data_IF_364146063719
#
_entry.id   IF_364146063719
#
_cell.length_a   1.000
_cell.length_b   1.000
_cell.length_c   1.000
_cell.angle_alpha   90.00
_cell.angle_beta   90.00
_cell.angle_gamma   90.00
#
_symmetry.space_group_name_H-M   'P 1'
#
loop_
_entity.id
_entity.type
_entity.pdbx_description
1 polymer ?
#
# COMPACT_ATOMS: atom_id res chain seq x y z
N UNK A 1 -30.42 5.82 4.06
CA UNK A 1 -31.09 4.47 4.00
C UNK A 1 -30.08 3.91 2.68
N UNK A 2 -29.62 4.19 1.77
CA UNK A 2 -28.70 4.04 0.52
C UNK A 2 -27.56 4.62 1.18
N UNK A 3 -26.67 5.01 1.73
CA UNK A 3 -25.76 5.47 2.31
C UNK A 3 -25.58 4.67 3.62
N UNK A 4 -26.26 3.80 4.13
CA UNK A 4 -26.14 3.50 6.05
C UNK A 4 -25.47 1.78 4.99
N UNK A 5 -26.46 1.28 3.96
CA UNK A 5 -25.90 -0.03 3.44
C UNK A 5 -24.30 0.28 3.08
N UNK A 6 -24.03 1.36 2.48
CA UNK A 6 -23.10 1.22 1.81
C UNK A 6 -21.69 0.92 2.49
N UNK A 7 -22.41 2.14 3.85
CA UNK A 7 -21.28 1.98 4.93
C UNK A 7 -21.04 0.58 5.34
N UNK A 8 -21.84 0.09 5.75
CA UNK A 8 -22.00 -1.49 6.38
C UNK A 8 -21.48 -2.13 5.34
N UNK A 9 -21.34 -2.12 4.17
CA UNK A 9 -20.62 -2.73 3.34
C UNK A 9 -18.98 -2.65 2.87
N UNK A 10 -18.96 -1.31 3.06
CA UNK A 10 -17.58 -1.11 3.66
C UNK A 10 -16.90 -1.58 4.60
N UNK A 11 -17.25 -1.77 5.61
CA UNK A 11 -16.95 -1.82 7.41
C UNK A 11 -16.77 -3.32 7.31
N UNK A 12 -17.76 -3.84 6.88
CA UNK A 12 -17.06 -5.94 6.48
C UNK A 12 -16.19 -5.81 5.50
N UNK A 13 -15.88 -5.30 4.71
CA UNK A 13 -15.18 -5.54 3.95
C UNK A 13 -13.46 -5.46 4.69
N UNK A 14 -13.69 -3.79 5.29
CA UNK A 14 -12.37 -3.99 6.10
C UNK A 14 -12.22 -4.52 7.42
N UNK A 15 -13.47 -5.24 7.62
CA UNK A 15 -12.74 -6.02 9.05
C UNK A 15 -12.60 -7.60 8.85
N UNK A 16 -12.96 -8.06 7.28
CA UNK A 16 -12.28 -8.91 6.68
C UNK A 16 -10.78 -9.07 6.24
N UNK A 17 -10.41 -7.53 5.52
CA UNK A 17 -9.12 -7.03 6.26
C UNK A 17 -8.74 -7.14 7.25
N UNK A 18 -8.62 -6.72 8.26
CA UNK A 18 -8.33 -6.80 9.56
C UNK A 18 -7.55 -8.27 10.03
N UNK A 19 -8.95 -9.44 9.73
CA UNK A 19 -8.95 -11.02 9.98
C UNK A 19 -7.60 -11.57 9.10
N UNK A 20 -7.09 -11.14 8.66
CA UNK A 20 -6.10 -11.57 7.48
C UNK A 20 -4.91 -11.71 8.64
N UNK A 21 -4.31 -12.91 8.82
CA UNK A 21 -3.29 -13.49 9.91
C UNK A 21 -1.90 -13.66 9.34
N UNK A 22 -1.70 -13.48 8.06
CA UNK A 22 -0.14 -14.00 7.41
C UNK A 22 -0.06 -13.33 5.49
N UNK A 23 0.64 -13.18 5.16
CA UNK A 23 1.56 -12.77 4.11
C UNK A 23 0.34 -13.07 3.23
N UNK A 24 0.82 -15.27 3.19
CA UNK A 24 -0.03 -15.76 2.24
C UNK A 24 -1.43 -15.69 2.04
N UNK A 25 -1.79 -15.56 3.29
CA UNK A 25 -3.53 -15.23 3.45
C UNK A 25 -3.72 -13.75 2.86
N UNK A 26 -2.80 -12.94 2.72
CA UNK A 26 -3.13 -11.85 2.03
C UNK A 26 -2.84 -11.83 0.45
N UNK A 27 -1.73 -12.31 0.33
CA UNK A 27 -1.63 -13.03 -1.21
C UNK A 27 -3.16 -13.96 -1.81
N UNK A 28 -3.57 -15.14 -1.09
CA UNK A 28 -4.46 -15.40 -1.50
C UNK A 28 -5.76 -14.65 -1.89
N UNK A 29 -6.14 -14.20 -0.72
CA UNK A 29 -7.45 -13.27 -0.82
C UNK A 29 -7.01 -11.99 -2.16
N UNK A 30 -6.30 -11.60 -1.83
CA UNK A 30 -5.97 -10.41 -3.26
C UNK A 30 -5.87 -11.04 -4.92
N UNK A 31 -5.52 -11.97 -4.64
CA UNK A 31 -5.44 -12.81 -5.73
C UNK A 31 -7.09 -13.27 -6.33
N UNK A 32 -7.70 -13.69 -5.20
CA UNK A 32 -9.10 -14.22 -5.70
C UNK A 32 -10.02 -12.97 -5.88
N UNK A 33 -9.73 -11.73 -5.64
CA UNK A 33 -10.99 -10.35 -6.03
C UNK A 33 -10.30 -9.31 -6.90
N UNK A 34 -8.95 -9.56 -6.94
CA UNK A 34 -8.55 -8.64 -7.74
C UNK A 34 -7.60 -9.14 -9.07
N UNK A 35 -7.37 -8.28 -10.28
CA UNK A 35 -7.00 -8.98 -11.29
C UNK A 35 -5.17 -8.03 -11.13
N UNK A 36 -4.30 -8.78 -11.58
CA UNK A 36 -2.80 -8.88 -11.17
C UNK A 36 -2.73 -7.25 -11.46
N UNK A 37 -3.52 -6.69 -12.18
CA UNK A 37 -2.72 -5.19 -12.59
C UNK A 37 -3.35 -3.63 -11.25
N UNK A 38 -4.56 -4.59 -11.26
CA UNK A 38 -5.21 -3.72 -9.68
C UNK A 38 -4.26 -3.77 -8.52
N UNK A 39 -3.98 -5.12 -8.18
CA UNK A 39 -2.95 -5.23 -7.07
C UNK A 39 -1.57 -4.74 -7.28
N UNK A 40 -0.74 -4.77 -8.54
CA UNK A 40 0.14 -3.92 -8.90
C UNK A 40 0.12 -2.45 -8.85
N UNK A 41 -1.00 -1.75 -8.81
CA UNK A 41 -1.29 -0.29 -8.78
C UNK A 41 -1.43 0.04 -7.32
N UNK A 42 -1.90 -1.04 -6.21
CA UNK A 42 -1.69 -0.74 -5.23
C UNK A 42 -0.21 -1.01 -4.52
N UNK A 43 0.21 -1.70 -5.28
CA UNK A 43 1.64 -1.76 -4.63
C UNK A 43 2.09 -0.83 -5.21
N UNK A 44 2.46 -0.29 -6.50
CA UNK A 44 3.06 0.90 -7.18
C UNK A 44 2.76 2.09 -6.51
N UNK A 45 2.00 2.11 -5.57
CA UNK A 45 1.45 3.49 -5.01
C UNK A 45 1.61 3.74 -3.55
N UNK A 46 1.96 2.15 -2.71
CA UNK A 46 2.69 2.09 -1.62
C UNK A 46 4.53 2.18 -2.05
N UNK A 47 4.59 2.24 -2.63
CA UNK A 47 5.93 2.21 -2.95
C UNK A 47 6.72 3.18 -3.21
N UNK A 48 5.94 3.99 -3.96
CA UNK A 48 5.88 5.80 -4.50
C UNK A 48 5.82 6.22 -3.19
N UNK A 49 5.00 6.10 -1.84
CA UNK A 49 4.83 6.51 -0.76
C UNK A 49 6.09 6.64 0.78
N UNK A 50 6.54 5.28 -0.06
CA UNK A 50 7.37 4.72 0.93
C UNK A 50 8.77 5.31 0.62
N UNK A 51 9.18 5.62 -0.61
CA UNK A 51 10.72 6.65 -1.33
C UNK A 51 10.42 7.52 -0.42
N UNK A 52 9.10 8.33 -0.69
CA UNK A 52 8.69 9.63 -0.55
C UNK A 52 8.92 9.95 0.67
N UNK A 53 9.04 9.16 1.80
CA UNK A 53 8.97 9.28 3.18
C UNK A 53 10.36 9.00 2.94
N UNK A 54 11.34 8.62 2.48
CA UNK A 54 13.02 8.02 2.50
C UNK A 54 13.35 8.90 1.93
N UNK A 55 12.99 9.76 1.19
CA UNK A 55 13.25 11.47 0.85
C UNK A 55 13.98 11.19 -0.49
N UNK A 56 13.60 10.48 -1.27
CA UNK A 56 14.23 10.22 -2.49
C UNK A 56 13.24 11.27 -3.78
N UNK A 57 14.28 11.69 -4.43
CA UNK A 57 13.66 12.70 -5.54
C UNK A 57 12.71 12.27 -6.01
N UNK A 58 11.74 13.22 -7.17
CA UNK A 58 10.69 12.55 -7.70
C UNK A 58 11.42 11.83 -9.19
N UNK A 59 12.25 12.02 -9.90
CA UNK A 59 13.05 11.17 -10.72
C UNK A 59 13.10 9.72 -10.53
N UNK A 60 14.06 9.73 -9.22
CA UNK A 60 14.31 8.45 -8.55
C UNK A 60 12.65 7.66 -8.31
N UNK A 61 12.30 8.29 -7.70
CA UNK A 61 10.58 7.53 -7.58
C UNK A 61 10.41 7.39 -9.20
N UNK A 62 9.92 8.11 -9.98
CA UNK A 62 9.39 7.74 -11.15
C UNK A 62 9.89 6.68 -12.15
N UNK A 63 11.85 6.94 -11.98
CA UNK A 63 12.79 5.52 -12.69
C UNK A 63 12.07 4.23 -11.82
N UNK A 64 11.98 4.22 -10.49
CA UNK A 64 12.35 3.47 -9.78
C UNK A 64 10.77 2.25 -9.60
N UNK A 65 10.07 3.05 -9.83
CA UNK A 65 8.56 2.45 -9.90
C UNK A 65 7.77 2.39 -10.58
N UNK A 66 8.23 3.10 -11.83
CA UNK A 66 7.65 3.20 -13.17
C UNK A 66 6.46 4.24 -12.74
N UNK A 67 6.28 4.87 -12.20
CA UNK A 67 5.24 5.98 -11.56
C UNK A 67 5.05 7.16 -12.72
N UNK A 68 4.00 7.99 -13.04
CA UNK A 68 4.20 9.33 -13.61
C UNK A 68 4.36 10.42 -12.68
N UNK A 69 4.85 11.19 -12.97
CA UNK A 69 4.94 13.08 -11.48
C UNK A 69 3.28 12.92 -11.15
N UNK A 70 2.60 12.96 -12.15
CA UNK A 70 0.72 12.92 -11.71
C UNK A 70 0.56 12.03 -10.47
N UNK A 71 0.95 10.73 -10.39
CA UNK A 71 0.53 10.38 -9.32
C UNK A 71 1.76 10.32 -8.20
N UNK A 72 3.19 10.88 -8.22
CA UNK A 72 4.07 11.07 -7.19
C UNK A 72 3.33 12.61 -6.64
N UNK A 73 2.95 13.03 -7.56
CA UNK A 73 2.40 14.75 -6.57
C UNK A 73 1.32 14.23 -5.67
N UNK A 74 0.40 13.52 -6.55
CA UNK A 74 -1.03 12.64 -5.92
C UNK A 74 -0.46 12.11 -4.47
N UNK A 75 0.22 10.94 -4.56
CA UNK A 75 0.96 10.17 -3.07
C UNK A 75 0.95 11.67 -2.43
N UNK A 76 2.09 12.35 -2.27
CA UNK A 76 2.97 13.13 -1.58
C UNK A 76 1.54 13.89 -1.11
N UNK A 77 0.32 14.70 -1.99
CA UNK A 77 -0.60 15.44 -1.05
C UNK A 77 -1.36 14.68 -0.23
N UNK A 78 -1.49 12.96 -0.64
CA UNK A 78 -2.30 12.41 0.23
C UNK A 78 -1.38 12.01 1.77
N UNK A 79 0.37 12.04 1.63
CA UNK A 79 0.62 11.67 2.84
C UNK A 79 0.74 12.85 3.71
N UNK A 80 0.44 14.30 3.62
CA UNK A 80 0.50 15.31 4.14
C UNK A 80 -0.65 16.00 4.71
N UNK A 81 -1.59 15.15 4.62
CA UNK A 81 -2.97 15.42 4.63
C UNK A 81 -3.21 15.00 6.29
N UNK A 82 -3.75 15.75 6.77
CA UNK A 82 -3.99 15.19 8.17
C UNK A 82 -4.74 13.73 8.50
N UNK A 83 -4.68 12.83 9.11
CA UNK A 83 -5.56 11.86 9.00
C UNK A 83 -5.20 10.94 8.41
N UNK A 84 -3.79 11.54 7.36
CA UNK A 84 -3.51 10.13 6.35
C UNK A 84 -2.86 8.66 6.88
N UNK A 85 -3.79 7.57 6.66
CA UNK A 85 -3.82 6.12 6.88
C UNK A 85 -2.09 5.57 6.50
N UNK A 86 -1.90 5.95 5.30
CA UNK A 86 -0.52 5.88 4.39
C UNK A 86 0.25 6.34 5.03
N UNK A 87 0.62 7.48 5.78
CA UNK A 87 1.10 8.14 6.31
C UNK A 87 1.93 7.36 8.21
N UNK A 88 0.67 6.84 8.88
CA UNK A 88 0.34 6.82 9.47
C UNK A 88 1.18 5.22 9.49
N UNK A 89 0.57 4.12 8.41
CA UNK A 89 1.11 2.89 8.34
C UNK A 89 3.20 3.29 8.09
N UNK A 90 3.12 3.46 7.24
CA UNK A 90 4.63 3.87 7.03
C UNK A 90 5.26 4.15 8.14
N UNK A 91 4.99 5.77 8.86
CA UNK A 91 5.29 6.03 10.20
C UNK A 91 5.25 4.76 11.50
N UNK A 92 4.55 3.76 11.57
CA UNK A 92 4.87 2.34 12.50
C UNK A 92 6.02 1.62 11.82
N UNK A 93 5.45 1.09 10.42
CA UNK A 93 6.60 0.22 9.74
C UNK A 93 8.26 0.50 10.21
N UNK A 94 8.34 1.87 9.74
CA UNK A 94 9.89 2.36 9.89
C UNK A 94 10.37 2.34 11.10
N UNK A 95 9.08 2.69 12.35
CA UNK A 95 9.51 2.32 14.09
C UNK A 95 9.43 1.39 14.23
N UNK A 96 9.46 0.00 13.62
CA UNK A 96 9.07 -0.93 14.03
C UNK A 96 10.45 -1.96 13.63
N UNK A 97 11.28 -1.06 12.55
CA UNK A 97 12.56 -1.88 12.09
C UNK A 97 13.35 -2.77 11.98
N UNK A 98 12.53 -3.51 11.35
CA UNK A 98 12.70 -4.84 11.15
C UNK A 98 11.97 -6.32 10.38
N UNK A 99 11.13 -5.72 9.17
CA UNK A 99 10.46 -6.72 8.19
C UNK A 99 11.01 -6.66 6.81
N UNK A 100 12.35 -6.02 6.06
CA UNK A 100 12.03 -6.07 5.17
C UNK A 100 13.14 -6.61 4.17
N UNK A 101 14.51 -7.83 5.17
CA UNK A 101 15.61 -8.38 4.99
C UNK A 101 14.96 -9.67 4.44
N UNK A 102 14.06 -10.50 4.67
CA UNK A 102 13.66 -11.35 4.91
C UNK A 102 12.48 -12.05 3.46
N UNK A 103 12.34 -11.20 2.30
CA UNK A 103 11.76 -11.23 1.44
C UNK A 103 12.70 -11.25 -0.03
N UNK A 104 13.93 -10.88 0.51
CA UNK A 104 15.26 -11.11 -0.96
C UNK A 104 15.36 -12.44 -1.10
N UNK A 105 15.65 -13.16 -0.19
CA UNK A 105 15.68 -15.10 -0.52
C UNK A 105 15.09 -15.51 -0.81
N UNK A 106 13.97 -15.45 -1.04
CA UNK A 106 12.94 -16.64 -2.08
C UNK A 106 12.60 -16.75 -3.13
N UNK A 107 12.83 -15.35 -3.49
CA UNK A 107 12.90 -15.62 -5.15
C UNK A 107 14.05 -16.61 -6.22
N UNK A 108 14.69 -16.88 -5.37
CA UNK A 108 15.38 -18.00 -6.65
C UNK A 108 15.23 -19.17 -6.31
N UNK A 109 14.41 -19.98 -6.65
CA UNK A 109 14.45 -21.65 -6.94
C UNK A 109 12.80 -21.86 -8.46
#
# INVERSE_FOLDING_TARGET
MKTDKERANRDQFFEALISLQSIDECYDFFEDIATGKELEAFIQRYQVARRLMNGDTYETIEHETNARSSMVSRIKRCMNREGSGLRAVLVREMSSGAVTEQAAQRGRS
#
